data_IF_366431069101
#
_entry.id   IF_366431069101
#
_cell.length_a   1.000
_cell.length_b   1.000
_cell.length_c   1.000
_cell.angle_alpha   90.00
_cell.angle_beta   90.00
_cell.angle_gamma   90.00
#
_symmetry.space_group_name_H-M   'P 1'
#
loop_
_entity.id
_entity.type
_entity.pdbx_description
1 polymer ?
#
# COMPACT_ATOMS: atom_id res chain seq x y z
N UNK A 1 -10.57 -8.29 9.77
CA UNK A 1 -10.20 -9.73 9.90
C UNK A 1 -9.51 -9.61 8.55
N UNK A 2 -7.54 -10.19 8.96
CA UNK A 2 -6.58 -10.49 8.56
C UNK A 2 -7.11 -11.36 7.21
N UNK A 3 -6.91 -11.19 6.36
CA UNK A 3 -6.83 -12.52 5.14
C UNK A 3 -5.69 -12.65 4.82
N UNK A 4 -5.59 -14.12 4.72
CA UNK A 4 -4.09 -14.47 4.80
C UNK A 4 -3.81 -15.00 3.29
N UNK A 5 -2.46 -14.06 2.69
CA UNK A 5 -1.87 -14.53 1.51
C UNK A 5 -2.12 -15.34 1.00
N UNK A 6 -2.39 -15.55 -0.29
CA UNK A 6 -1.61 -16.87 -1.31
C UNK A 6 -0.42 -16.70 -1.32
N UNK A 7 0.81 -17.87 -0.55
CA UNK A 7 1.88 -18.03 -1.31
C UNK A 7 2.03 -18.71 -2.68
N UNK A 8 0.98 -19.59 -3.10
CA UNK A 8 1.26 -20.60 -3.82
C UNK A 8 -0.25 -21.43 -3.85
N UNK A 9 -0.97 -21.40 -5.14
CA UNK A 9 -1.63 -22.48 -5.74
C UNK A 9 -1.21 -24.06 -5.77
N UNK A 10 -0.25 -24.38 -5.01
CA UNK A 10 0.09 -25.94 -5.14
C UNK A 10 0.53 -26.02 -4.10
N UNK A 11 0.66 -27.66 -3.36
CA UNK A 11 1.42 -28.07 -2.18
C UNK A 11 2.87 -27.91 -2.47
N UNK A 12 3.23 -27.80 -1.17
CA UNK A 12 4.67 -28.50 -0.98
C UNK A 12 4.53 -29.31 -0.51
N UNK A 13 6.03 -30.57 -1.12
CA UNK A 13 6.10 -31.76 -0.54
C UNK A 13 7.22 -31.63 0.22
N UNK A 14 7.17 -31.92 1.13
CA UNK A 14 8.12 -31.79 2.42
C UNK A 14 7.98 -33.31 3.09
N UNK A 15 9.48 -34.13 3.22
CA UNK A 15 9.93 -34.80 4.02
C UNK A 15 9.25 -34.66 6.02
N UNK A 16 8.68 -35.10 6.11
CA UNK A 16 8.89 -35.32 7.52
C UNK A 16 9.71 -35.84 8.03
N UNK A 17 10.35 -35.76 9.05
CA UNK A 17 10.93 -36.78 10.44
C UNK A 17 10.20 -36.79 11.25
N UNK A 18 9.63 -38.09 11.76
CA UNK A 18 9.22 -38.19 13.08
C UNK A 18 10.03 -37.84 14.45
N UNK A 19 9.05 -36.92 15.70
CA UNK A 19 9.69 -36.35 16.21
C UNK A 19 9.79 -35.05 16.27
N UNK A 20 10.28 -34.45 15.10
CA UNK A 20 10.18 -33.65 14.80
C UNK A 20 9.60 -32.28 15.20
N UNK A 21 9.68 -30.88 15.51
CA UNK A 21 8.48 -30.05 15.42
C UNK A 21 8.78 -29.35 14.23
N UNK A 22 7.81 -28.90 13.91
CA UNK A 22 7.17 -28.33 12.70
C UNK A 22 6.73 -26.80 12.53
N UNK A 23 7.08 -25.21 12.27
CA UNK A 23 6.46 -24.37 12.40
C UNK A 23 5.86 -23.80 11.34
N UNK A 24 4.68 -24.00 11.16
CA UNK A 24 4.02 -24.35 9.18
C UNK A 24 3.36 -22.44 9.79
N UNK A 25 3.73 -21.89 8.15
CA UNK A 25 2.87 -20.39 8.08
C UNK A 25 1.79 -20.37 7.86
N UNK A 26 1.03 -19.42 8.60
CA UNK A 26 -0.41 -19.43 8.62
C UNK A 26 -0.77 -17.96 7.82
N UNK A 27 0.16 -16.99 7.69
CA UNK A 27 -0.38 -15.41 7.25
C UNK A 27 0.18 -15.64 5.42
N UNK A 28 0.89 -16.80 5.02
CA UNK A 28 1.29 -16.76 3.73
C UNK A 28 2.78 -15.45 3.33
N UNK A 29 2.84 -14.47 4.49
CA UNK A 29 4.27 -13.91 4.06
C UNK A 29 5.53 -14.36 4.04
N UNK A 30 5.51 -15.66 4.73
CA UNK A 30 6.97 -16.22 4.78
C UNK A 30 7.87 -16.71 3.32
N UNK A 31 9.33 -16.25 3.74
CA UNK A 31 10.27 -16.67 2.33
C UNK A 31 10.83 -17.84 2.45
N UNK A 32 10.53 -18.34 3.63
CA UNK A 32 10.73 -19.94 3.81
C UNK A 32 9.76 -20.80 3.40
N UNK A 33 8.71 -20.76 2.83
CA UNK A 33 7.20 -21.52 2.29
C UNK A 33 7.49 -22.95 2.37
N UNK A 34 7.21 -24.26 2.64
CA UNK A 34 5.72 -23.72 4.08
C UNK A 34 5.87 -23.10 5.21
N UNK A 35 6.83 -22.91 5.64
CA UNK A 35 7.46 -23.25 7.19
C UNK A 35 7.56 -21.62 7.52
N UNK A 36 7.74 -21.16 8.55
CA UNK A 36 7.70 -20.06 9.43
C UNK A 36 8.60 -19.08 9.45
N UNK A 37 9.31 -18.22 9.09
CA UNK A 37 10.59 -17.38 9.13
C UNK A 37 10.36 -16.11 10.27
N UNK A 38 9.19 -16.02 10.16
CA UNK A 38 8.83 -14.08 11.46
C UNK A 38 8.28 -13.26 10.56
N UNK A 39 8.25 -13.63 9.36
CA UNK A 39 7.50 -12.33 8.58
C UNK A 39 5.87 -12.10 8.82
N UNK A 40 5.38 -13.21 9.97
CA UNK A 40 4.27 -12.92 10.29
C UNK A 40 4.06 -11.83 11.53
N UNK A 41 5.16 -11.11 12.08
CA UNK A 41 4.97 -9.74 13.21
C UNK A 41 4.24 -8.98 12.34
N UNK A 42 3.75 -7.92 13.03
CA UNK A 42 2.83 -6.99 12.74
C UNK A 42 1.46 -7.48 12.31
N UNK A 43 0.85 -8.98 11.72
CA UNK A 43 -0.52 -9.24 11.79
C UNK A 43 -1.07 -9.78 12.64
N UNK A 44 -2.39 -10.37 13.10
CA UNK A 44 -2.86 -11.01 13.49
C UNK A 44 -2.87 -12.43 13.07
N UNK A 45 -1.73 -12.96 12.70
CA UNK A 45 -1.67 -14.24 12.22
C UNK A 45 -0.37 -15.33 13.25
N UNK A 46 -0.90 -15.98 14.07
CA UNK A 46 0.20 -16.72 14.92
C UNK A 46 0.45 -17.99 13.72
N UNK A 47 1.76 -18.27 13.83
CA UNK A 47 2.10 -19.69 13.25
C UNK A 47 1.65 -20.81 13.79
N UNK A 48 1.63 -22.01 12.98
CA UNK A 48 1.10 -23.27 14.02
C UNK A 48 2.12 -24.07 13.90
N UNK A 49 2.26 -24.62 15.29
CA UNK A 49 3.36 -25.66 15.28
C UNK A 49 2.43 -27.05 15.69
N UNK A 50 3.37 -28.26 14.79
CA UNK A 50 2.85 -29.38 15.23
C UNK A 50 4.25 -30.18 15.11
N UNK A 51 3.88 -31.60 15.66
CA UNK A 51 4.51 -32.36 15.42
C UNK A 51 4.76 -33.64 14.49
N UNK A 52 5.45 -34.09 14.11
CA UNK A 52 5.76 -35.18 13.05
C UNK A 52 5.63 -36.53 13.70
N UNK A 53 3.83 -37.21 13.57
CA UNK A 53 4.08 -38.66 14.11
C UNK A 53 4.94 -39.57 13.60
N UNK A 54 4.97 -39.61 11.94
CA UNK A 54 5.82 -40.39 11.09
C UNK A 54 6.60 -39.89 10.53
N UNK A 55 7.81 -40.27 9.75
CA UNK A 55 8.69 -40.05 8.90
C UNK A 55 7.88 -40.36 7.46
N UNK A 56 7.89 -39.30 6.19
CA UNK A 56 7.15 -39.69 5.36
C UNK A 56 7.02 -38.13 4.45
N UNK A 57 6.99 -38.31 3.37
CA UNK A 57 6.86 -37.30 2.22
C UNK A 57 5.27 -36.79 2.74
N UNK A 58 5.17 -35.69 2.98
CA UNK A 58 3.53 -35.26 3.16
C UNK A 58 3.61 -34.04 2.21
N UNK A 59 2.03 -33.72 2.00
CA UNK A 59 1.98 -32.38 0.81
C UNK A 59 1.34 -31.19 1.86
N UNK A 60 2.35 -30.02 2.16
CA UNK A 60 1.57 -29.12 3.12
C UNK A 60 1.23 -27.74 2.42
N UNK A 61 0.35 -27.55 3.00
CA UNK A 61 -0.43 -26.62 2.30
C UNK A 61 -0.19 -24.95 2.09
N UNK A 62 0.01 -24.17 0.84
CA UNK A 62 0.66 -23.00 0.94
C UNK A 62 -0.62 -22.18 0.12
N UNK A 63 -1.71 -22.38 0.02
CA UNK A 63 -2.28 -21.49 -0.39
C UNK A 63 -3.30 -20.62 0.90
N UNK A 64 -2.87 -21.57 2.18
CA UNK A 64 -3.56 -21.00 3.38
C UNK A 64 -4.91 -20.72 3.64
N UNK A 65 -5.80 -21.33 2.53
CA UNK A 65 -7.11 -21.72 2.98
C UNK A 65 -7.83 -22.85 3.40
N UNK A 66 -6.97 -23.98 3.47
CA UNK A 66 -7.26 -25.11 3.74
C UNK A 66 -8.31 -25.19 4.97
N UNK A 67 -9.04 -26.56 5.01
CA UNK A 67 -9.45 -26.66 6.26
C UNK A 67 -9.37 -27.61 7.07
N UNK A 68 -7.97 -28.04 6.75
CA UNK A 68 -7.19 -29.67 7.38
C UNK A 68 -5.80 -29.28 7.55
N UNK A 69 -5.78 -27.85 8.29
CA UNK A 69 -4.32 -27.46 8.59
C UNK A 69 -3.24 -28.07 9.22
N UNK A 70 -2.45 -28.38 9.19
CA UNK A 70 -1.25 -27.64 8.29
C UNK A 70 -1.14 -28.68 6.74
N UNK A 71 -1.98 -29.33 6.62
CA UNK A 71 -1.70 -30.38 4.75
C UNK A 71 -2.27 -29.69 4.20
N UNK A 72 -2.27 -30.21 2.64
CA UNK A 72 -3.09 -29.90 1.70
C UNK A 72 -4.96 -30.66 1.74
N UNK A 73 -5.76 -30.09 1.63
CA UNK A 73 -6.93 -30.88 1.11
C UNK A 73 -7.61 -30.25 0.06
N UNK A 74 -6.46 -30.03 -1.14
CA UNK A 74 -7.21 -29.49 -2.03
C UNK A 74 -8.30 -28.17 -2.83
N UNK A 75 -8.33 -27.28 -1.81
CA UNK A 75 -8.85 -26.29 -1.43
C UNK A 75 -8.33 -24.95 -2.34
N UNK A 76 -7.29 -25.27 -2.81
CA UNK A 76 -6.05 -24.50 -3.02
C UNK A 76 -6.78 -24.81 -5.21
N UNK A 77 -7.64 -25.29 -5.79
CA UNK A 77 -7.71 -25.88 -6.69
C UNK A 77 -9.02 -24.56 -7.59
N UNK A 78 -10.13 -24.44 -6.02
CA UNK A 78 -11.25 -23.77 -6.04
C UNK A 78 -11.30 -22.05 -5.59
N UNK A 79 -10.16 -21.65 -5.80
CA UNK A 79 -9.54 -20.33 -5.32
C UNK A 79 -10.26 -19.36 -6.38
N UNK A 80 -10.63 -18.44 -6.16
CA UNK A 80 -10.87 -17.78 -7.01
C UNK A 80 -9.84 -16.73 -7.48
N UNK A 81 -9.55 -16.20 -9.02
CA UNK A 81 -8.03 -15.42 -9.67
C UNK A 81 -8.30 -14.34 -8.78
N UNK A 82 -9.04 -13.42 -8.06
CA UNK A 82 -9.40 -12.31 -7.49
C UNK A 82 -8.42 -12.41 -5.87
N UNK A 83 -8.42 -13.39 -5.55
CA UNK A 83 -7.65 -13.64 -4.47
C UNK A 83 -6.08 -12.84 -4.06
N UNK A 84 -5.77 -12.98 -5.55
CA UNK A 84 -4.25 -13.11 -5.27
C UNK A 84 -3.47 -11.52 -4.95
N UNK A 85 -4.31 -10.66 -5.01
CA UNK A 85 -3.65 -9.11 -5.02
C UNK A 85 -3.87 -8.63 -3.32
N UNK A 86 -3.70 -9.83 -2.22
CA UNK A 86 -2.94 -8.55 -0.75
C UNK A 86 -1.66 -8.44 -1.25
N UNK A 87 -1.55 -7.16 -1.77
CA UNK A 87 -0.33 -6.96 -1.43
C UNK A 87 0.99 -7.71 -1.37
N UNK A 88 1.82 -8.34 -2.29
CA UNK A 88 2.50 -8.66 -2.26
C UNK A 88 3.72 -7.30 -2.46
N UNK A 89 5.00 -6.91 -1.75
CA UNK A 89 5.38 -5.87 -1.45
C UNK A 89 6.19 -6.09 -2.85
N UNK A 90 6.07 -4.56 -3.48
CA UNK A 90 6.31 -4.40 -4.85
C UNK A 90 7.80 -4.94 -4.63
N UNK A 91 8.36 -6.23 -5.47
CA UNK A 91 9.72 -6.42 -5.09
C UNK A 91 11.08 -5.36 -5.57
N UNK A 92 11.70 -4.88 -4.82
CA UNK A 92 12.26 -3.93 -5.36
C UNK A 92 13.32 -4.11 -6.23
N UNK A 93 12.41 -3.39 -7.60
CA UNK A 93 12.95 -3.01 -9.07
C UNK A 93 14.80 -3.03 -9.04
N UNK A 94 15.38 -3.83 -9.13
CA UNK A 94 17.32 -3.49 -8.85
C UNK A 94 17.19 -2.98 -10.11
N UNK A 95 18.37 -1.68 -10.65
CA UNK A 95 18.71 -0.73 -11.53
C UNK A 95 20.15 -1.78 -11.88
N UNK A 96 20.28 -1.52 -13.16
CA UNK A 96 21.54 -2.56 -13.47
C UNK A 96 22.99 -2.40 -12.83
N UNK A 97 23.10 -1.42 -12.04
CA UNK A 97 24.33 -1.31 -11.16
C UNK A 97 23.80 -2.00 -9.45
N UNK A 98 22.62 -2.42 -9.25
CA UNK A 98 22.28 -3.52 -8.24
C UNK A 98 21.99 -2.06 -7.14
N UNK A 99 21.62 -1.27 -7.49
CA UNK A 99 21.10 -0.26 -6.67
C UNK A 99 19.17 -0.11 -6.71
N UNK A 100 18.51 -0.27 -5.71
CA UNK A 100 17.27 0.32 -5.69
C UNK A 100 16.81 1.02 -7.21
N UNK A 101 15.98 0.57 -7.55
CA UNK A 101 15.32 1.35 -8.60
C UNK A 101 13.95 2.21 -8.01
N UNK A 102 14.09 3.67 -8.53
CA UNK A 102 12.72 4.50 -7.48
C UNK A 102 11.62 4.03 -8.66
N UNK A 103 10.41 3.99 -7.85
CA UNK A 103 9.22 3.63 -8.38
C UNK A 103 7.91 4.44 -7.76
N UNK A 104 7.25 5.21 -8.62
CA UNK A 104 6.56 5.39 -7.61
C UNK A 104 5.58 5.27 -6.78
N UNK A 105 4.86 5.64 -5.95
CA UNK A 105 4.71 5.06 -4.50
C UNK A 105 3.11 6.45 -4.62
N UNK A 106 2.13 5.95 -3.77
CA UNK A 106 0.71 6.79 -3.62
C UNK A 106 1.19 7.84 -2.84
N UNK A 107 2.18 7.91 -1.98
CA UNK A 107 2.85 9.33 -1.22
C UNK A 107 3.61 9.61 -1.88
N UNK A 108 5.02 9.39 -3.19
CA UNK A 108 5.62 9.70 -3.64
C UNK A 108 5.46 9.48 -5.26
N UNK A 109 4.72 9.90 -5.42
CA UNK A 109 4.34 9.46 -7.38
C UNK A 109 5.59 10.22 -8.40
N UNK A 110 6.06 11.10 -7.65
CA UNK A 110 7.40 11.51 -8.10
C UNK A 110 8.58 11.34 -8.06
N UNK A 111 8.65 10.18 -7.63
CA UNK A 111 9.88 9.65 -7.11
C UNK A 111 10.59 9.60 -8.16
N UNK A 112 10.49 8.78 -8.96
CA UNK A 112 10.98 7.98 -10.41
C UNK A 112 11.25 8.99 -10.98
N UNK A 113 10.38 10.30 -11.26
CA UNK A 113 10.79 11.57 -12.13
C UNK A 113 12.28 12.46 -11.59
N UNK A 114 12.49 12.25 -10.21
CA UNK A 114 13.61 13.10 -9.49
C UNK A 114 14.52 12.78 -9.87
N UNK A 115 14.61 11.14 -9.87
CA UNK A 115 15.50 10.23 -9.97
C UNK A 115 16.04 10.19 -11.24
N UNK A 116 15.03 10.60 -12.44
CA UNK A 116 15.78 10.69 -13.65
C UNK A 116 16.22 11.74 -14.13
N UNK A 117 15.58 12.79 -13.61
CA UNK A 117 16.10 14.34 -13.96
C UNK A 117 17.82 14.23 -12.74
N UNK A 118 17.73 13.86 -11.87
CA UNK A 118 18.81 13.85 -11.53
C UNK A 118 20.18 13.29 -12.21
N UNK A 119 19.67 11.95 -12.81
CA UNK A 119 21.09 10.96 -13.39
C UNK A 119 21.22 11.95 -14.86
N UNK A 120 20.14 12.07 -16.09
CA UNK A 120 20.41 12.52 -16.77
C UNK A 120 20.36 14.17 -17.03
N UNK A 121 19.47 14.98 -16.02
CA UNK A 121 19.75 16.47 -15.91
C UNK A 121 18.89 16.99 -17.12
N UNK A 122 19.28 18.04 -17.83
CA UNK A 122 18.35 18.60 -18.93
C UNK A 122 18.99 18.43 -20.42
N UNK A 123 19.71 17.18 -20.29
CA UNK A 123 19.87 16.79 -21.74
C UNK A 123 18.78 15.74 -22.20
N UNK A 124 17.94 15.06 -21.64
CA UNK A 124 17.00 14.53 -22.23
C UNK A 124 15.53 15.45 -22.08
N UNK A 125 15.27 15.87 -21.56
CA UNK A 125 14.10 17.27 -21.62
C UNK A 125 14.47 18.51 -22.01
N UNK A 126 15.39 18.65 -22.32
CA UNK A 126 15.52 19.80 -23.30
C UNK A 126 15.96 20.68 -22.42
N UNK A 127 16.49 22.30 -23.05
CA UNK A 127 17.74 23.23 -21.79
C UNK A 127 16.06 24.00 -21.22
N UNK A 128 14.58 23.87 -21.36
CA UNK A 128 13.71 24.37 -20.60
C UNK A 128 12.67 22.86 -19.34
N UNK A 129 13.26 22.18 -19.91
CA UNK A 129 12.75 21.26 -19.21
C UNK A 129 10.82 20.72 -19.71
N UNK A 130 10.33 19.15 -18.83
CA UNK A 130 9.25 19.83 -19.68
C UNK A 130 8.35 20.74 -19.40
N UNK A 131 7.56 21.40 -20.77
CA UNK A 131 6.73 22.79 -20.25
C UNK A 131 5.20 21.79 -20.18
N UNK A 132 5.03 22.11 -18.93
CA UNK A 132 3.10 22.53 -18.79
C UNK A 132 2.92 23.11 -19.07
N UNK A 133 1.17 23.02 -19.99
CA UNK A 133 0.26 24.27 -19.95
C UNK A 133 0.07 24.82 -18.67
N UNK A 134 0.73 25.77 -18.04
CA UNK A 134 -0.21 26.21 -16.83
C UNK A 134 -1.39 26.88 -16.97
N UNK A 135 -2.13 25.97 -16.86
CA UNK A 135 -3.95 26.35 -17.34
C UNK A 135 -4.54 25.41 -15.97
N UNK A 136 -5.31 26.29 -15.62
CA UNK A 136 -6.60 25.39 -14.60
C UNK A 136 -7.62 24.59 -15.75
N UNK A 137 -8.21 23.38 -16.42
CA UNK A 137 -9.15 23.46 -17.20
C UNK A 137 -10.58 24.16 -17.07
N UNK A 138 -11.53 24.66 -17.83
CA UNK A 138 -12.19 25.25 -17.20
C UNK A 138 -13.41 24.39 -16.24
N UNK A 139 -13.39 23.24 -16.42
CA UNK A 139 -14.17 22.21 -15.74
C UNK A 139 -13.67 21.68 -14.48
N UNK A 140 -12.12 22.14 -13.98
CA UNK A 140 -11.89 22.46 -12.90
C UNK A 140 -12.41 23.51 -12.14
N UNK A 141 -12.59 24.97 -12.79
CA UNK A 141 -12.48 25.93 -12.09
C UNK A 141 -14.08 26.20 -11.83
N UNK A 142 -14.50 27.02 -10.45
CA UNK A 142 -15.65 26.62 -9.91
C UNK A 142 -16.69 27.74 -10.91
N UNK A 143 -17.83 27.00 -11.18
CA UNK A 143 -18.99 27.53 -11.89
C UNK A 143 -19.45 28.76 -11.13
N UNK A 144 -19.84 29.54 -11.37
CA UNK A 144 -20.95 31.12 -10.78
C UNK A 144 -22.02 30.28 -9.80
N UNK A 145 -22.21 29.05 -10.41
CA UNK A 145 -23.39 28.67 -9.70
C UNK A 145 -22.58 27.70 -7.79
N UNK A 146 -21.58 27.23 -8.41
CA UNK A 146 -20.97 26.62 -7.20
C UNK A 146 -20.43 27.77 -5.75
N UNK A 147 -20.33 29.33 -6.43
CA UNK A 147 -19.78 30.63 -6.13
C UNK A 147 -21.40 31.04 -4.56
N UNK A 148 -21.39 30.01 -3.30
CA UNK A 148 -22.22 30.89 -2.29
C UNK A 148 -22.06 32.46 -1.97
N UNK A 149 -22.01 32.91 -2.43
CA UNK A 149 -21.92 34.41 -1.57
C UNK A 149 -23.66 34.11 -0.53
N UNK A 150 -22.51 33.71 0.39
CA UNK A 150 -23.00 34.19 1.94
C UNK A 150 -23.38 35.38 1.85
N UNK A 151 -24.32 36.27 2.33
CA UNK A 151 -24.28 37.72 2.69
C UNK A 151 -23.67 37.97 4.14
N UNK A 152 -22.53 37.75 4.54
CA UNK A 152 -21.35 38.03 5.78
C UNK A 152 -22.87 38.31 6.74
N UNK A 153 -23.32 37.15 7.78
CA UNK A 153 -23.65 37.65 8.61
C UNK A 153 -22.93 38.86 9.37
N UNK A 154 -23.07 40.02 9.35
CA UNK A 154 -21.88 41.05 9.73
C UNK A 154 -21.78 40.49 11.71
N UNK A 155 -20.94 40.06 11.73
CA UNK A 155 -20.32 39.44 13.08
C UNK A 155 -20.91 40.93 14.28
N UNK A 156 -20.56 42.42 13.56
CA UNK A 156 -21.75 43.04 14.50
C UNK A 156 -22.55 44.23 13.35
N UNK A 157 -24.13 44.44 13.98
CA UNK A 157 -24.66 44.95 12.88
C UNK A 157 -24.05 46.40 12.34
N UNK A 158 -23.93 46.74 11.28
CA UNK A 158 -23.81 48.14 11.10
C UNK A 158 -24.85 49.00 11.92
N UNK A 159 -23.79 49.92 12.72
CA UNK A 159 -24.58 51.44 13.16
C UNK A 159 -25.75 52.03 12.44
N UNK A 160 -26.82 52.57 12.70
CA UNK A 160 -27.75 53.54 11.89
C UNK A 160 -26.82 54.62 11.51
N UNK A 161 -27.11 55.12 11.00
CA UNK A 161 -26.40 56.68 10.12
C UNK A 161 -26.47 57.45 10.97
N UNK A 162 -27.47 57.71 12.17
CA UNK A 162 -27.92 58.65 13.49
C UNK A 162 -27.23 58.60 14.85
N UNK A 163 -26.37 57.48 14.41
CA UNK A 163 -25.43 57.32 15.78
C UNK A 163 -24.05 57.69 15.50
N UNK A 164 -23.82 58.41 17.07
CA UNK A 164 -22.90 58.84 17.15
C UNK A 164 -21.55 58.07 17.70
N UNK A 165 -20.49 58.33 16.53
CA UNK A 165 -19.17 57.64 16.45
C UNK A 165 -18.05 58.30 16.82
N UNK A 166 -17.52 57.96 17.81
CA UNK A 166 -15.96 58.31 17.88
C UNK A 166 -15.19 58.09 16.91
N UNK A 167 -14.39 59.14 16.42
CA UNK A 167 -12.67 58.87 16.36
C UNK A 167 -11.80 59.31 16.75
N UNK A 168 -10.36 58.85 16.38
CA UNK A 168 -9.25 59.28 17.33
C UNK A 168 -8.54 58.79 15.77
N UNK A 169 -7.19 60.31 15.98
CA UNK A 169 -6.00 59.89 14.83
C UNK A 169 -5.22 59.57 15.76
N UNK A 170 -4.53 58.29 15.45
CA UNK A 170 -2.93 57.77 15.93
C UNK A 170 -2.62 57.89 14.63
N UNK A 171 -0.98 59.15 15.20
CA UNK A 171 -0.32 58.95 14.56
C UNK A 171 1.32 58.68 15.58
N UNK A 172 1.60 57.31 14.28
CA UNK A 172 2.70 56.57 14.49
C UNK A 172 4.43 57.55 14.76
#
# INVERSE_FOLDING_TARGET
>A
MDKPVIAARQPSKVDLVAGEEYTWCRCGRSSSQPFCDGSHRGTSFTPLKFTAEESGEVFLCQCKNTGNAPFCDGTHARLPEEAESAEAPPQPVTAPNGAPAAVPTPEEPTVQYIHELARDGLSKVGRHGEMGAMGVPRSELPDWNDIQLLPAQFARKPLLDEVDVASELVIG
#
